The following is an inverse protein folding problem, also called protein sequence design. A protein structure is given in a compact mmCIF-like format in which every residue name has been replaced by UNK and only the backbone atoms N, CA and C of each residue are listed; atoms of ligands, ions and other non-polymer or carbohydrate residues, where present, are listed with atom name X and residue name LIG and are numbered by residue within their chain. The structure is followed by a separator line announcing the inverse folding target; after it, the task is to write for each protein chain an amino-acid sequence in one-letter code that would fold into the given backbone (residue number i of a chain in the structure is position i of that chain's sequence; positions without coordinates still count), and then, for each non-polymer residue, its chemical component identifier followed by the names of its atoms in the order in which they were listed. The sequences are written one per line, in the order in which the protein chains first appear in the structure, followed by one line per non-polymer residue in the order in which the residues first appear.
data_IF_180084981651
#
_entry.id   IF_180084981651
#
_cell.length_a   1.000
_cell.length_b   1.000
_cell.length_c   1.000
_cell.angle_alpha   90.00
_cell.angle_beta   90.00
_cell.angle_gamma   90.00
#
_symmetry.space_group_name_H-M   'P 1'
#
loop_
_entity.id
_entity.type
_entity.pdbx_description
1 polymer ?
#
# COMPACT_ATOMS: atom_id res chain seq x y z
N UNK A 1 -0.06 17.83 -18.23
CA UNK A 1 -0.23 18.64 -18.21
C UNK A 1 -0.50 20.06 -16.87
N UNK A 2 0.30 20.44 -16.72
CA UNK A 2 0.66 21.47 -15.44
C UNK A 2 0.63 22.82 -15.77
N UNK A 3 -0.27 23.25 -14.93
CA UNK A 3 -0.46 24.45 -14.86
C UNK A 3 0.13 25.36 -14.28
N UNK A 4 1.27 26.04 -14.33
CA UNK A 4 1.44 27.34 -13.10
C UNK A 4 1.18 28.44 -13.32
N UNK A 5 0.93 29.08 -12.44
CA UNK A 5 0.40 30.70 -12.47
C UNK A 5 1.54 31.35 -11.33
N UNK A 6 2.10 32.14 -11.83
CA UNK A 6 2.90 33.07 -11.38
C UNK A 6 2.40 33.93 -9.88
N UNK A 7 3.79 33.82 -9.10
CA UNK A 7 2.92 34.50 -7.30
C UNK A 7 3.85 35.83 -7.19
N UNK A 8 3.18 36.80 -7.54
CA UNK A 8 4.28 37.78 -7.15
C UNK A 8 4.17 38.40 -5.71
N UNK A 9 5.72 38.92 -5.25
CA UNK A 9 6.39 38.47 -3.95
C UNK A 9 5.53 39.08 -2.82
N UNK A 10 4.85 38.80 -1.31
CA UNK A 10 4.89 39.28 -0.81
C UNK A 10 3.95 38.20 0.46
N UNK A 11 4.53 37.41 1.33
CA UNK A 11 3.72 36.54 1.98
C UNK A 11 2.94 35.47 1.56
N UNK A 12 3.65 34.99 1.16
CA UNK A 12 2.65 33.83 0.52
C UNK A 12 2.75 32.74 1.37
N UNK A 13 0.86 31.82 1.38
CA UNK A 13 0.59 30.87 2.25
C UNK A 13 1.09 29.42 1.76
N UNK A 14 2.29 28.57 2.64
CA UNK A 14 2.69 27.55 2.96
C UNK A 14 1.33 26.99 2.14
N UNK A 15 1.79 25.95 0.90
CA UNK A 15 0.96 24.87 0.60
C UNK A 15 2.04 23.83 1.09
N UNK A 16 1.20 23.01 1.87
CA UNK A 16 1.91 21.60 2.10
C UNK A 16 1.88 20.86 1.24
N UNK A 17 2.34 21.20 0.21
CA UNK A 17 2.23 20.04 -0.75
C UNK A 17 3.18 18.79 0.11
N UNK A 18 1.81 17.94 0.52
CA UNK A 18 2.81 16.12 0.90
C UNK A 18 3.52 15.77 -0.44
N UNK A 19 4.99 15.96 0.05
CA UNK A 19 6.21 15.41 -0.86
C UNK A 19 5.83 13.67 -0.97
N UNK A 20 4.76 13.89 -2.66
CA UNK A 20 4.59 12.37 -3.04
C UNK A 20 5.27 11.90 -3.01
N UNK A 21 5.95 10.84 -2.04
CA UNK A 21 7.35 10.35 -2.29
C UNK A 21 6.54 8.80 -2.55
N UNK A 22 6.43 8.95 -4.10
CA UNK A 22 6.35 7.99 -4.48
C UNK A 22 7.41 6.78 -5.42
N UNK A 23 7.32 5.41 -4.80
CA UNK A 23 8.50 4.54 -5.25
C UNK A 23 8.21 4.50 -6.87
N UNK A 24 9.74 5.17 -7.64
CA UNK A 24 9.60 5.51 -9.66
C UNK A 24 9.76 4.45 -10.24
N UNK A 25 10.55 3.58 -9.10
CA UNK A 25 11.36 2.08 -9.85
C UNK A 25 11.02 1.15 -8.87
N UNK A 26 9.58 0.01 -9.06
CA UNK A 26 9.34 -0.73 -8.16
C UNK A 26 10.49 -2.08 -8.49
N UNK A 27 10.94 -2.89 -7.31
CA UNK A 27 12.00 -3.78 -7.74
C UNK A 27 11.46 -5.32 -7.58
N UNK A 28 10.83 -5.68 -6.34
CA UNK A 28 9.97 -6.64 -6.41
C UNK A 28 8.43 -6.82 -6.19
N UNK A 29 8.08 -7.27 -7.44
CA UNK A 29 6.31 -6.94 -7.41
C UNK A 29 5.58 -7.81 -6.90
N UNK A 30 4.27 -7.99 -6.61
CA UNK A 30 3.44 -8.92 -6.19
C UNK A 30 2.05 -8.51 -7.96
N UNK A 31 1.59 -9.19 -8.30
CA UNK A 31 0.76 -9.52 -8.92
C UNK A 31 -0.89 -9.02 -8.53
N UNK A 32 -1.49 -10.25 -8.74
CA UNK A 32 -3.25 -9.62 -8.15
C UNK A 32 -3.77 -10.13 -7.24
N UNK A 33 -4.84 -9.09 -6.72
CA UNK A 33 -5.30 -9.67 -5.16
C UNK A 33 -6.87 -9.67 -5.67
N UNK A 34 -7.82 -10.70 -5.25
CA UNK A 34 -9.37 -10.70 -5.67
C UNK A 34 -9.76 -10.80 -4.72
N UNK A 35 -10.74 -10.09 -4.60
CA UNK A 35 -11.99 -10.39 -3.65
C UNK A 35 -13.51 -10.11 -4.11
N UNK A 36 -14.14 -10.98 -3.21
CA UNK A 36 -15.49 -11.14 -3.33
C UNK A 36 -16.06 -10.89 -1.77
N UNK A 37 -17.59 -10.00 -2.27
CA UNK A 37 -17.98 -9.63 -1.06
C UNK A 37 -19.00 -10.95 -1.13
N UNK A 38 -19.84 -11.56 -0.31
CA UNK A 38 -21.20 -12.25 0.13
C UNK A 38 -22.26 -11.59 0.87
N UNK A 39 -22.81 -12.11 1.29
CA UNK A 39 -24.41 -12.10 2.41
C UNK A 39 -23.36 -12.01 4.08
N UNK A 40 -22.58 -12.75 4.50
CA UNK A 40 -22.32 -12.66 5.55
C UNK A 40 -20.79 -12.32 5.76
N UNK A 41 -20.09 -11.90 5.02
CA UNK A 41 -18.63 -11.96 4.96
C UNK A 41 -17.61 -11.01 3.47
N UNK A 42 -16.46 -11.19 3.48
CA UNK A 42 -15.55 -11.56 2.08
C UNK A 42 -14.83 -12.40 1.88
N UNK A 43 -14.72 -12.58 0.97
CA UNK A 43 -13.82 -13.90 0.66
C UNK A 43 -12.28 -13.23 -0.32
N UNK A 44 -11.61 -13.33 0.08
CA UNK A 44 -9.95 -12.59 -0.89
C UNK A 44 -9.01 -13.42 -0.97
N UNK A 45 -8.33 -13.83 -2.13
CA UNK A 45 -7.55 -14.39 -2.39
C UNK A 45 -6.41 -13.31 -3.31
N UNK A 46 -5.37 -14.20 -3.13
CA UNK A 46 -3.75 -13.71 -3.73
C UNK A 46 -2.64 -14.86 -3.98
N UNK A 47 -1.96 -14.82 -4.79
CA UNK A 47 -0.94 -15.52 -5.62
C UNK A 47 0.14 -15.31 -4.14
N UNK A 48 1.11 -16.28 -4.11
CA UNK A 48 2.04 -16.01 -3.41
C UNK A 48 3.67 -15.79 -3.79
N UNK A 49 3.78 -15.18 -5.10
CA UNK A 49 4.88 -15.29 -5.71
C UNK A 49 5.32 -13.09 -5.98
N UNK A 50 6.60 -13.40 -5.69
CA UNK A 50 6.88 -12.15 -5.34
C UNK A 50 8.02 -12.23 -6.85
N UNK A 51 7.65 -11.21 -8.15
CA UNK A 51 8.37 -11.44 -9.12
C UNK A 51 9.71 -10.19 -9.18
N UNK A 52 10.85 -10.28 -9.59
CA UNK A 52 11.64 -8.69 -9.88
C UNK A 52 11.82 -9.40 -11.75
N UNK A 53 10.52 -8.78 -12.14
CA UNK A 53 10.48 -8.36 -13.69
C UNK A 53 9.85 -9.67 -14.29
N UNK A 54 10.72 -10.72 -15.49
CA UNK A 54 10.15 -11.66 -15.49
C UNK A 54 10.19 -12.75 -15.27
N UNK A 55 11.13 -12.71 -13.68
CA UNK A 55 11.71 -14.00 -12.62
C UNK A 55 10.95 -13.68 -12.14
N UNK A 56 10.49 -15.33 -11.48
CA UNK A 56 9.56 -15.32 -9.94
C UNK A 56 10.89 -15.77 -9.05
N UNK A 57 11.03 -14.35 -7.95
CA UNK A 57 12.24 -14.13 -7.47
C UNK A 57 11.85 -15.29 -6.36
N UNK A 58 10.61 -14.73 -5.33
CA UNK A 58 10.28 -15.37 -4.14
C UNK A 58 9.38 -16.33 -4.44
N UNK A 59 8.85 -16.87 -4.47
CA UNK A 59 7.88 -18.37 -4.24
C UNK A 59 6.75 -18.17 -3.65
N UNK A 60 6.92 -18.09 -2.38
CA UNK A 60 6.29 -18.18 -0.75
C UNK A 60 6.10 -17.07 -0.16
N UNK A 61 5.63 -15.67 -0.45
CA UNK A 61 5.43 -14.55 -0.24
C UNK A 61 3.63 -14.48 0.62
N UNK A 62 3.45 -14.02 1.58
CA UNK A 62 1.93 -13.61 1.94
C UNK A 62 1.66 -12.19 1.56
N UNK A 63 0.89 -11.82 1.12
CA UNK A 63 0.38 -10.51 0.53
C UNK A 63 -0.85 -10.36 1.02
N UNK A 64 -1.51 -10.50 1.79
CA UNK A 64 -2.58 -10.31 2.84
C UNK A 64 -2.19 -10.82 4.43
N UNK A 65 -2.83 -9.85 5.11
CA UNK A 65 -2.79 -10.09 6.76
C UNK A 65 -3.62 -9.35 7.01
N UNK A 66 -4.57 -10.10 7.93
CA UNK A 66 -5.54 -9.63 9.22
C UNK A 66 -4.97 -8.61 10.16
N UNK A 67 -5.87 -7.39 9.74
CA UNK A 67 -5.38 -6.36 10.55
C UNK A 67 -6.58 -6.05 11.64
N UNK A 68 -6.51 -6.43 12.92
CA UNK A 68 -7.50 -6.09 13.86
C UNK A 68 -8.38 -7.11 13.70
N UNK A 69 -9.57 -6.62 14.40
CA UNK A 69 -10.56 -8.06 14.80
C UNK A 69 -11.60 -8.09 13.12
N UNK A 70 -11.64 -6.97 12.44
CA UNK A 70 -12.62 -7.07 11.66
C UNK A 70 -12.44 -6.85 9.99
N UNK A 71 -10.83 -6.40 9.74
CA UNK A 71 -9.95 -5.85 8.52
C UNK A 71 -9.79 -6.42 8.28
N UNK A 72 -9.36 -7.05 6.58
CA UNK A 72 -7.79 -7.49 5.60
C UNK A 72 -7.73 -6.65 4.88
N UNK A 73 -6.00 -6.69 4.90
CA UNK A 73 -5.40 -6.10 4.13
C UNK A 73 -5.26 -6.98 2.68
N UNK A 74 -5.15 -6.98 1.58
CA UNK A 74 -4.11 -7.08 0.74
C UNK A 74 -3.81 -6.28 -0.19
N UNK A 75 -2.59 -6.06 -0.52
CA UNK A 75 -1.75 -4.97 -1.36
C UNK A 75 -1.28 -6.12 -2.56
N UNK A 76 -1.26 -5.36 -4.16
CA UNK A 76 -0.60 -5.71 -5.11
C UNK A 76 0.56 -4.59 -5.32
N UNK A 77 1.47 -4.73 -6.66
CA UNK A 77 2.66 -4.10 -6.93
C UNK A 77 3.99 -4.05 -5.70
N UNK A 78 4.43 -2.78 -5.41
CA UNK A 78 5.92 -3.33 -4.65
C UNK A 78 5.72 -3.73 -3.51
N UNK A 79 6.60 -4.86 -3.11
CA UNK A 79 6.60 -5.52 -1.51
C UNK A 79 7.29 -4.98 -0.74
N UNK A 80 8.34 -3.94 -0.50
CA UNK A 80 8.31 -3.20 0.40
C UNK A 80 7.79 -2.00 0.92
N UNK A 81 6.80 -1.41 -0.08
CA UNK A 81 5.63 -0.26 0.15
C UNK A 81 4.97 -1.20 0.82
N UNK A 82 4.23 -2.50 0.61
CA UNK A 82 3.65 -2.82 1.31
C UNK A 82 3.82 -3.42 2.69
N UNK A 83 5.38 -3.70 3.52
CA UNK A 83 5.94 -3.87 4.12
C UNK A 83 5.71 -2.70 5.28
N UNK A 84 6.30 -1.48 4.57
CA UNK A 84 6.57 -0.05 5.01
C UNK A 84 4.69 0.11 5.76
N UNK A 85 3.71 -0.25 4.92
CA UNK A 85 2.53 0.11 5.27
C UNK A 85 2.35 -0.84 6.54
N UNK A 86 2.01 -2.04 6.67
CA UNK A 86 1.94 -2.87 7.49
C UNK A 86 2.70 -2.68 8.74
N UNK A 87 3.59 -1.78 8.38
CA UNK A 87 4.69 -1.70 9.90
C UNK A 87 3.53 -0.38 10.74
N UNK A 88 3.50 0.57 10.18
CA UNK A 88 2.01 1.72 10.45
C UNK A 88 0.88 1.10 10.61
N UNK A 89 0.57 0.52 10.24
CA UNK A 89 -0.54 -0.39 10.63
C UNK A 89 -0.50 -1.07 11.95
N UNK A 90 0.36 -1.36 12.09
CA UNK A 90 0.91 -2.50 13.14
C UNK A 90 0.78 -1.52 14.32
N UNK A 91 1.42 -0.70 13.99
CA UNK A 91 1.68 0.73 15.34
C UNK A 91 0.29 0.81 15.27
N UNK A 92 -0.75 1.42 14.79
CA UNK A 92 -1.72 2.22 14.78
C UNK A 92 -2.72 1.03 15.43
N UNK A 93 -2.57 -0.26 15.06
CA UNK A 93 -3.44 -0.68 16.01
C UNK A 93 -3.19 -0.83 16.71
N UNK A 94 -2.17 -1.03 17.72
CA UNK A 94 -1.34 -0.82 19.32
C UNK A 94 -2.16 0.31 20.18
N UNK A 95 -1.73 1.46 18.81
CA UNK A 95 -2.29 2.66 19.58
C UNK A 95 -3.76 2.43 19.59
N UNK A 96 -4.80 2.06 19.01
CA UNK A 96 -5.77 2.51 19.09
C UNK A 96 -6.36 1.21 19.84
N UNK A 97 -5.73 0.19 20.89
CA UNK A 97 -6.14 -0.93 21.39
C UNK A 97 -7.39 -1.90 20.47
N UNK A 98 -6.91 -1.69 19.49
CA UNK A 98 -8.11 -2.58 18.46
C UNK A 98 -7.84 -4.19 18.90
N UNK A 99 -7.18 -5.03 20.08
CA UNK A 99 -7.10 -6.30 20.23
C UNK A 99 -8.25 -6.96 20.65
#
# INVERSE_FOLDING_TARGET
MTFTIPIENGNGVKNAEADFQRTLYPYVTGTSVVAIKYKDGILMASDMGGSYGSTLRYKNIERMKAIGKHSLLGASGEISDFQEILRYLDELVLNDNMW
#
